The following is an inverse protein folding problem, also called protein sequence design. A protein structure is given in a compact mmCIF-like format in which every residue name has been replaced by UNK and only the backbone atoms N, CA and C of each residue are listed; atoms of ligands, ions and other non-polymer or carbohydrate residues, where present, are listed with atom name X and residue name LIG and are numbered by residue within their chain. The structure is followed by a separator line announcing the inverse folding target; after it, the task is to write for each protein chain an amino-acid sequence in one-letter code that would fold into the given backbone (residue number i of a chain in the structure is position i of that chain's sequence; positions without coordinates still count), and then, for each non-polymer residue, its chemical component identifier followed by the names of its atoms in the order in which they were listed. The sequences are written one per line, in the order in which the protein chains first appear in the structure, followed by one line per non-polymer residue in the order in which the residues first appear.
data_IF_088110313522
#
_entry.id   IF_088110313522
#
_cell.length_a   1.000
_cell.length_b   1.000
_cell.length_c   1.000
_cell.angle_alpha   90.00
_cell.angle_beta   90.00
_cell.angle_gamma   90.00
#
_symmetry.space_group_name_H-M   'P 1'
#
loop_
_entity.id
_entity.type
_entity.pdbx_description
1 polymer ?
#
# COMPACT_ATOMS: atom_id res chain seq x y z
N UNK A 1 1.53 1.84 -31.42
CA UNK A 1 1.09 3.06 -30.36
C UNK A 1 0.18 3.28 -29.00
N UNK A 2 1.63 3.76 -28.53
CA UNK A 2 1.38 3.62 -27.39
C UNK A 2 -0.24 3.21 -26.26
N UNK A 3 -0.35 2.66 -25.39
CA UNK A 3 -0.89 2.61 -24.69
C UNK A 3 -0.97 3.29 -23.50
N UNK A 4 0.14 4.36 -23.46
CA UNK A 4 0.36 4.87 -22.34
C UNK A 4 -0.21 6.64 -22.86
N UNK A 5 -0.03 6.54 -23.75
CA UNK A 5 -0.35 8.05 -24.81
C UNK A 5 -2.41 8.41 -24.64
N UNK A 6 -2.64 6.81 -24.10
CA UNK A 6 -4.69 7.00 -23.70
C UNK A 6 -4.73 7.50 -23.05
N UNK A 7 -3.61 7.47 -21.91
CA UNK A 7 -4.73 7.08 -20.48
C UNK A 7 -3.93 8.74 -19.56
N UNK A 8 -4.82 8.63 -19.03
CA UNK A 8 -4.91 10.31 -18.23
C UNK A 8 -3.63 10.42 -16.88
N UNK A 9 -3.34 11.43 -16.95
CA UNK A 9 -2.43 11.12 -15.28
C UNK A 9 -2.77 10.59 -14.39
N UNK A 10 -4.41 10.66 -13.81
CA UNK A 10 -4.77 9.38 -12.65
C UNK A 10 -4.94 8.05 -12.74
N UNK A 11 -4.92 7.64 -14.09
CA UNK A 11 -5.10 6.71 -14.25
C UNK A 11 -3.15 5.85 -14.13
N UNK A 12 -2.56 6.55 -14.67
CA UNK A 12 -1.28 6.38 -14.19
C UNK A 12 -0.65 6.19 -12.76
N UNK A 13 -0.90 7.21 -11.94
CA UNK A 13 -0.46 7.29 -10.47
C UNK A 13 -1.67 6.43 -9.79
N UNK A 14 -3.08 6.06 -10.50
CA UNK A 14 -3.50 4.86 -9.72
C UNK A 14 -2.72 3.27 -9.91
N UNK A 15 -2.42 3.59 -11.23
CA UNK A 15 -1.98 2.20 -11.13
C UNK A 15 -0.10 2.43 -10.51
N UNK A 16 0.60 3.52 -10.29
CA UNK A 16 1.39 3.37 -9.71
C UNK A 16 0.93 2.63 -8.58
N UNK A 17 0.36 3.38 -7.16
CA UNK A 17 -0.26 3.16 -6.14
C UNK A 17 -0.25 1.59 -6.12
N UNK A 18 -1.13 1.38 -7.05
CA UNK A 18 -0.98 -0.30 -7.25
C UNK A 18 -0.35 -1.39 -7.28
N UNK A 19 1.02 -0.79 -8.41
CA UNK A 19 2.25 -1.79 -8.09
C UNK A 19 2.44 -1.31 -6.75
N UNK A 20 2.72 -0.69 -6.14
CA UNK A 20 3.27 -0.24 -4.63
C UNK A 20 2.65 -1.33 -3.73
N UNK A 21 1.38 -0.53 -3.46
CA UNK A 21 0.46 -2.19 -2.63
C UNK A 21 0.71 -3.51 -2.75
N UNK A 22 1.28 -3.96 -4.36
CA UNK A 22 1.07 -5.19 -4.01
C UNK A 22 3.25 -5.43 -3.64
N UNK A 23 3.92 -4.52 -4.13
CA UNK A 23 5.35 -4.60 -3.58
C UNK A 23 5.22 -4.52 -1.94
N UNK A 24 4.57 -3.58 -1.18
CA UNK A 24 3.87 -3.85 0.39
C UNK A 24 3.55 -5.08 0.74
N UNK A 25 2.72 -5.41 0.52
CA UNK A 25 2.35 -6.95 0.56
C UNK A 25 3.43 -8.13 0.34
N UNK A 26 4.17 -8.21 -0.51
CA UNK A 26 5.09 -8.83 -0.83
C UNK A 26 6.54 -8.52 0.30
N UNK A 27 7.04 -7.64 0.67
CA UNK A 27 7.72 -7.21 1.48
C UNK A 27 7.38 -7.54 2.93
N UNK A 28 6.07 -7.28 3.24
CA UNK A 28 5.16 -7.91 4.57
C UNK A 28 5.61 -9.29 4.62
N UNK A 29 5.30 -9.91 3.69
CA UNK A 29 4.78 -11.44 3.65
C UNK A 29 6.44 -11.70 4.08
N UNK A 30 7.52 -11.11 3.06
CA UNK A 30 8.91 -11.67 3.11
C UNK A 30 9.23 -11.75 4.46
N UNK A 31 9.42 -10.45 5.48
CA UNK A 31 9.86 -10.22 6.28
C UNK A 31 9.31 -11.30 7.54
N UNK A 32 8.19 -11.54 8.01
CA UNK A 32 7.51 -12.42 8.54
C UNK A 32 7.72 -14.09 8.31
N UNK A 33 8.40 -14.01 6.88
CA UNK A 33 8.63 -15.70 7.32
C UNK A 33 10.15 -15.76 6.54
N UNK A 34 10.97 -14.74 6.77
CA UNK A 34 12.47 -14.86 7.26
C UNK A 34 12.78 -14.74 8.34
N UNK A 35 13.91 -15.22 9.02
CA UNK A 35 14.66 -15.35 10.22
C UNK A 35 14.92 -14.36 10.68
N UNK A 36 14.55 -13.77 11.92
CA UNK A 36 14.68 -12.50 12.91
C UNK A 36 13.26 -11.99 13.65
N UNK A 37 13.57 -10.95 14.31
CA UNK A 37 12.61 -10.65 15.74
C UNK A 37 11.47 -10.80 15.10
N UNK A 38 10.77 -10.46 13.62
CA UNK A 38 8.85 -10.73 13.57
C UNK A 38 8.71 -11.91 12.71
N UNK A 39 9.72 -12.73 13.05
CA UNK A 39 9.37 -14.34 11.92
C UNK A 39 7.95 -14.78 13.39
N UNK A 40 7.46 -15.04 12.14
CA UNK A 40 5.94 -15.47 12.41
C UNK A 40 5.15 -14.64 13.18
N UNK A 41 5.26 -13.03 13.16
CA UNK A 41 4.33 -12.36 14.36
C UNK A 41 3.66 -11.70 13.22
N UNK A 42 2.47 -12.50 12.55
CA UNK A 42 1.86 -11.55 11.96
C UNK A 42 1.00 -10.91 12.37
N UNK A 43 0.46 -10.16 11.39
CA UNK A 43 -0.53 -8.77 11.36
C UNK A 43 -1.69 -8.80 10.74
N UNK A 44 -2.73 -9.77 10.47
CA UNK A 44 -3.95 -10.18 9.87
C UNK A 44 -4.96 -8.79 9.40
N UNK A 45 -4.59 -7.84 10.27
CA UNK A 45 -5.71 -6.89 9.99
C UNK A 45 -4.73 -5.60 8.96
N UNK A 46 -3.58 -5.46 9.13
CA UNK A 46 -2.81 -4.97 8.27
C UNK A 46 -2.63 -5.58 6.68
N UNK A 47 -2.79 -6.49 6.31
CA UNK A 47 -2.60 -7.17 5.62
C UNK A 47 -4.25 -7.53 4.70
N UNK A 48 -5.44 -7.58 5.55
CA UNK A 48 -6.66 -7.07 5.32
C UNK A 48 -6.88 -5.71 4.76
N UNK A 49 -6.31 -4.68 5.31
CA UNK A 49 -6.52 -3.49 4.81
C UNK A 49 -5.62 -2.98 3.58
N UNK A 50 -4.75 -3.37 3.62
CA UNK A 50 -3.69 -3.57 2.29
C UNK A 50 -4.82 -4.09 1.14
N UNK A 51 -5.42 -5.03 1.17
CA UNK A 51 -5.77 -6.33 0.19
C UNK A 51 -6.92 -5.70 -0.08
N UNK A 52 -7.98 -4.94 0.34
CA UNK A 52 -9.31 -3.96 0.27
C UNK A 52 -8.82 -2.81 -0.78
N UNK A 53 -7.93 -1.80 -0.18
CA UNK A 53 -6.89 -1.06 -0.83
C UNK A 53 -6.52 -1.58 -2.39
N UNK A 54 -5.77 -2.81 -2.38
CA UNK A 54 -5.33 -3.37 -3.70
C UNK A 54 -6.81 -3.68 -4.58
N UNK A 55 -7.90 -4.08 -4.21
CA UNK A 55 -8.82 -4.23 -4.91
C UNK A 55 -10.11 -3.69 -4.98
N UNK A 56 -9.28 -2.04 -4.60
CA UNK A 56 -10.26 -0.90 -4.79
C UNK A 56 -9.57 -0.16 -5.90
N UNK A 57 -8.31 0.07 -5.78
CA UNK A 57 -7.63 0.10 -7.08
C UNK A 57 -7.68 -0.19 -8.14
N UNK A 58 -7.62 -2.04 -8.15
CA UNK A 58 -7.96 -2.68 -9.16
C UNK A 58 -9.18 -2.37 -10.21
N UNK A 59 -10.16 -2.12 -8.99
CA UNK A 59 -11.89 -2.05 -9.78
C UNK A 59 -11.65 -0.12 -10.25
N UNK A 60 -11.01 0.62 -9.49
CA UNK A 60 -10.86 2.01 -10.60
C UNK A 60 -10.10 1.89 -11.62
N UNK A 61 -8.94 0.63 -11.82
CA UNK A 61 -8.42 0.39 -13.37
C UNK A 61 -9.46 0.33 -14.14
N UNK A 62 -10.01 -0.89 -13.55
CA UNK A 62 -10.67 -1.32 -14.83
C UNK A 62 -12.33 -0.87 -15.17
N UNK A 63 -12.30 0.01 -14.69
CA UNK A 63 -13.36 1.17 -14.77
C UNK A 63 -13.21 1.81 -15.21
N UNK A 64 -12.14 2.57 -15.11
CA UNK A 64 -11.28 3.51 -15.90
C UNK A 64 -11.53 3.66 -17.89
N UNK A 65 -11.14 2.19 -17.77
CA UNK A 65 -11.10 1.63 -19.57
C UNK A 65 -12.36 1.58 -19.99
N UNK A 66 -13.07 0.93 -19.60
CA UNK A 66 -15.04 1.00 -20.08
C UNK A 66 -15.56 2.09 -20.65
N UNK A 67 -15.85 2.32 -21.96
CA UNK A 67 -16.79 2.78 -22.77
C UNK A 67 -17.57 3.10 -22.39
N UNK A 68 -18.47 3.47 -21.28
CA UNK A 68 -19.46 3.94 -20.88
C UNK A 68 -20.04 5.51 -20.89
N UNK A 69 -21.38 5.49 -21.55
CA UNK A 69 -22.14 6.60 -21.59
C UNK A 69 -23.66 6.87 -20.75
N UNK A 70 -24.03 7.73 -20.44
CA UNK A 70 -25.33 7.95 -20.16
C UNK A 70 -25.54 7.86 -18.24
N UNK A 71 -26.49 7.66 -18.03
CA UNK A 71 -26.39 7.26 -16.55
C UNK A 71 -26.08 6.32 -15.77
N UNK A 72 -25.57 5.73 -16.29
CA UNK A 72 -24.44 4.33 -16.40
C UNK A 72 -22.93 4.84 -15.77
N UNK A 73 -22.82 5.61 -16.33
CA UNK A 73 -21.10 6.36 -16.61
C UNK A 73 -21.51 7.61 -15.82
N UNK A 74 -22.39 7.97 -14.66
CA UNK A 74 -22.44 8.56 -13.87
C UNK A 74 -22.53 8.26 -12.66
N UNK A 75 -23.08 7.15 -12.92
CA UNK A 75 -22.92 5.97 -10.99
C UNK A 75 -22.04 5.59 -10.96
N UNK A 76 -21.74 5.19 -11.79
CA UNK A 76 -19.77 4.57 -12.06
C UNK A 76 -19.28 5.58 -11.72
N UNK A 77 -19.33 6.60 -12.16
CA UNK A 77 -18.07 7.74 -11.74
C UNK A 77 -18.31 8.08 -10.37
N UNK A 78 -19.39 8.08 -9.48
CA UNK A 78 -19.69 8.46 -8.35
C UNK A 78 -19.00 7.55 -7.31
N UNK A 79 -19.50 6.34 -7.60
CA UNK A 79 -18.75 4.86 -7.17
C UNK A 79 -17.12 4.75 -7.20
N UNK A 80 -16.68 5.22 -8.11
CA UNK A 80 -15.14 5.31 -8.57
C UNK A 80 -14.49 6.43 -7.50
N UNK A 81 -15.42 7.13 -7.47
CA UNK A 81 -14.56 8.58 -6.36
C UNK A 81 -15.04 8.08 -5.25
N UNK A 82 -15.80 7.87 -4.53
CA UNK A 82 -15.87 6.96 -3.23
C UNK A 82 -14.71 6.30 -3.25
N UNK A 83 -14.36 4.96 -4.24
CA UNK A 83 -13.50 4.10 -3.83
C UNK A 83 -12.13 4.65 -4.13
N UNK A 84 -12.08 5.61 -4.55
CA UNK A 84 -10.43 6.96 -4.97
C UNK A 84 -10.09 7.69 -3.30
N UNK A 85 -11.04 7.88 -2.67
CA UNK A 85 -10.76 8.03 -1.34
C UNK A 85 -10.74 6.66 -0.18
N UNK A 86 -11.23 6.18 -0.60
CA UNK A 86 -11.31 4.89 0.57
C UNK A 86 -10.00 3.52 0.39
N UNK A 87 -9.18 3.75 -1.06
CA UNK A 87 -8.18 3.18 -1.69
C UNK A 87 -7.00 3.88 -0.52
N UNK A 88 -6.79 4.76 -0.16
CA UNK A 88 -5.59 5.94 0.37
C UNK A 88 -5.97 5.71 2.20
N UNK A 89 -7.49 5.69 2.61
CA UNK A 89 -8.00 5.16 3.82
C UNK A 89 -7.65 3.99 4.01
N UNK A 90 -7.21 2.77 3.86
CA UNK A 90 -7.02 1.44 3.68
C UNK A 90 -5.79 1.13 3.62
N UNK A 91 -5.03 1.81 2.96
CA UNK A 91 -3.25 1.78 3.32
C UNK A 91 -2.74 2.40 4.14
N UNK A 92 -3.76 3.42 4.72
CA UNK A 92 -3.00 4.28 5.73
C UNK A 92 -3.55 3.36 7.17
N UNK A 93 -4.47 2.89 7.58
CA UNK A 93 -5.01 2.29 8.35
C UNK A 93 -4.37 0.67 8.43
N UNK A 94 -3.79 -0.01 7.16
CA UNK A 94 -3.05 -0.90 6.81
C UNK A 94 -1.35 -0.74 7.98
N UNK A 95 -1.25 0.78 7.74
CA UNK A 95 0.22 1.37 8.46
C UNK A 95 -0.01 1.56 9.44
N UNK A 96 -1.07 2.07 10.22
CA UNK A 96 -1.41 2.13 11.36
C UNK A 96 -1.17 1.01 12.17
N UNK A 97 -2.08 -0.19 11.67
CA UNK A 97 -1.62 -1.72 12.47
C UNK A 97 -0.44 -1.93 12.51
N UNK A 98 0.25 -2.06 11.19
CA UNK A 98 1.47 -2.07 11.01
C UNK A 98 2.18 -1.79 12.30
N UNK A 99 2.31 -0.10 12.57
CA UNK A 99 3.31 0.55 13.54
C UNK A 99 2.60 0.28 14.80
N UNK A 100 1.51 0.20 15.14
CA UNK A 100 1.11 -0.44 16.67
C UNK A 100 1.50 -1.95 16.61
N UNK A 101 1.70 -2.43 15.85
CA UNK A 101 2.03 -4.07 16.48
C UNK A 101 3.75 -4.29 16.33
N UNK A 102 4.27 -2.93 15.71
CA UNK A 102 5.68 -3.26 15.55
C UNK A 102 7.13 -2.04 16.54
N UNK A 103 6.08 -1.28 17.30
CA UNK A 103 6.65 0.16 18.20
C UNK A 103 7.10 -0.63 19.51
N UNK A 104 6.91 -1.86 19.87
CA UNK A 104 7.54 -2.30 20.73
C UNK A 104 8.35 -3.39 20.68
N UNK A 105 8.32 -3.78 19.39
CA UNK A 105 9.50 -4.51 18.77
C UNK A 105 10.93 -3.75 18.13
N UNK A 106 10.48 -2.61 17.63
CA UNK A 106 11.22 -1.22 17.47
C UNK A 106 11.98 -0.87 18.81
N UNK A 107 11.13 -0.68 19.40
CA UNK A 107 11.83 -0.22 21.20
C UNK A 107 12.39 -1.13 21.25
N UNK A 108 12.99 -2.41 21.45
CA UNK A 108 13.69 -3.55 21.84
C UNK A 108 14.78 -4.10 20.62
N UNK A 109 14.50 -3.36 19.72
CA UNK A 109 16.08 -3.52 18.68
C UNK A 109 16.61 -2.20 18.84
N UNK A 110 15.97 -1.37 18.89
CA UNK A 110 16.78 -0.06 18.66
C UNK A 110 17.33 0.61 19.64
N UNK A 111 16.62 0.58 21.13
CA UNK A 111 16.81 1.19 22.32
C UNK A 111 16.59 0.57 23.69
N UNK A 112 17.19 -0.56 23.60
CA UNK A 112 17.91 -1.68 24.43
C UNK A 112 19.31 -1.10 25.24
N UNK A 113 19.06 -1.39 26.66
CA UNK A 113 20.08 -1.34 27.46
C UNK A 113 21.94 -1.74 26.53
N UNK A 114 22.35 -0.87 26.95
CA UNK A 114 24.14 -1.35 26.20
C UNK A 114 24.47 -2.44 26.29
N UNK A 115 24.06 -3.30 27.20
CA UNK A 115 24.47 -4.67 28.13
C UNK A 115 24.21 -5.86 27.20
N UNK A 116 22.62 -5.28 26.71
CA UNK A 116 21.94 -6.60 26.06
C UNK A 116 22.02 -6.07 24.38
N UNK A 117 22.65 -4.97 23.73
CA UNK A 117 22.57 -4.58 22.68
C UNK A 117 23.12 -5.15 21.42
N UNK A 118 23.83 -6.02 21.88
CA UNK A 118 24.54 -6.77 20.61
C UNK A 118 24.00 -8.26 20.91
N UNK A 119 23.47 -8.62 21.83
CA UNK A 119 22.52 -9.82 21.93
C UNK A 119 21.37 -9.70 20.80
N UNK A 120 20.71 -8.29 20.83
CA UNK A 120 19.36 -8.07 20.10
C UNK A 120 19.56 -7.79 18.84
N UNK A 121 20.59 -7.20 18.66
CA UNK A 121 21.24 -6.15 16.90
C UNK A 121 21.62 -7.40 16.24
N UNK A 122 21.62 -8.46 16.44
CA UNK A 122 22.29 -9.37 15.21
C UNK A 122 21.54 -9.02 14.25
N UNK A 123 22.57 -9.80 12.93
CA UNK A 123 22.12 -9.50 11.39
C UNK A 123 20.92 -9.43 11.32
N UNK A 124 20.22 -10.74 11.87
CA UNK A 124 18.93 -10.82 11.53
C UNK A 124 17.80 -10.22 11.75
N UNK A 125 17.81 -9.96 13.03
CA UNK A 125 17.01 -8.67 13.59
C UNK A 125 16.82 -7.53 12.70
N UNK A 126 18.31 -7.07 12.90
CA UNK A 126 18.54 -6.06 11.81
C UNK A 126 17.65 -5.38 10.53
N UNK A 127 18.39 -6.67 9.96
CA UNK A 127 17.45 -7.29 8.47
C UNK A 127 16.17 -7.37 8.78
N UNK A 128 15.10 -7.96 9.54
CA UNK A 128 13.98 -8.44 10.05
C UNK A 128 13.34 -6.93 10.59
N UNK A 129 13.88 -5.74 10.88
CA UNK A 129 13.35 -4.24 11.48
C UNK A 129 13.55 -3.73 10.49
N UNK A 130 14.78 -3.63 9.24
CA UNK A 130 14.32 -2.85 8.24
C UNK A 130 13.14 -2.80 7.25
N UNK A 131 13.34 -4.36 7.14
CA UNK A 131 12.36 -4.90 6.29
C UNK A 131 11.19 -4.50 6.44
N UNK A 132 10.61 -4.83 7.51
CA UNK A 132 9.34 -3.81 8.28
C UNK A 132 9.25 -2.50 8.23
N UNK A 133 10.38 -1.77 8.23
CA UNK A 133 10.13 -0.39 7.89
C UNK A 133 10.39 -0.43 6.29
N UNK A 134 10.88 -0.63 5.55
CA UNK A 134 10.63 -0.53 4.10
C UNK A 134 9.41 -0.92 3.71
N UNK A 135 8.34 -1.77 4.45
CA UNK A 135 7.12 -1.98 4.20
C UNK A 135 6.26 -1.16 4.93
N UNK A 136 6.77 -0.54 5.63
CA UNK A 136 5.80 0.82 6.50
C UNK A 136 5.70 2.40 5.52
N UNK A 137 7.15 2.58 4.87
CA UNK A 137 7.57 3.48 4.00
C UNK A 137 7.01 3.32 2.34
N UNK A 138 6.34 1.96 2.12
CA UNK A 138 6.26 1.43 0.84
C UNK A 138 4.32 1.63 1.15
N UNK A 139 3.68 1.30 2.03
CA UNK A 139 2.36 1.70 2.59
C UNK A 139 2.53 3.05 2.35
N UNK A 140 3.05 3.97 3.27
CA UNK A 140 3.02 5.55 3.20
C UNK A 140 3.12 6.03 2.35
N UNK A 141 4.31 5.85 0.97
CA UNK A 141 3.85 6.04 -0.52
C UNK A 141 2.92 5.94 -1.16
N UNK A 142 2.42 4.71 -0.90
CA UNK A 142 1.45 3.88 -1.96
C UNK A 142 -0.03 4.85 -1.14
N UNK A 143 -0.32 4.96 -0.14
CA UNK A 143 -1.73 5.78 0.72
C UNK A 143 -1.21 7.55 -0.18
N UNK A 144 0.24 7.63 -0.06
CA UNK A 144 0.15 9.03 -0.56
C UNK A 144 0.13 9.11 -1.95
N UNK A 145 0.78 8.35 -2.93
CA UNK A 145 0.04 8.15 -4.46
C UNK A 145 -1.22 8.26 -4.54
N UNK A 146 -1.84 7.40 -3.95
CA UNK A 146 -3.06 7.14 -3.90
C UNK A 146 -4.02 8.37 -3.63
N UNK A 147 -3.57 8.97 -3.00
CA UNK A 147 -4.44 10.42 -2.43
C UNK A 147 -3.99 11.12 -3.64
N UNK A 148 -3.15 11.57 -4.30
CA UNK A 148 -2.60 12.46 -5.76
C UNK A 148 -3.62 12.17 -6.27
N UNK A 149 -3.63 10.74 -6.81
CA UNK A 149 -4.25 10.18 -7.60
C UNK A 149 -5.94 10.70 -7.88
N UNK A 150 -6.45 10.28 -6.36
CA UNK A 150 -7.81 11.15 -6.74
C UNK A 150 -7.85 12.60 -6.94
N UNK A 151 -7.04 13.49 -7.41
CA UNK A 151 -7.21 14.60 -7.59
C UNK A 151 -6.96 14.71 -9.63
N UNK A 152 -6.82 14.08 -9.61
CA UNK A 152 -6.49 14.09 -11.26
C UNK A 152 -7.87 13.14 -11.98
N UNK A 153 -8.51 13.38 -13.08
CA UNK A 153 -9.03 12.71 -14.36
C UNK A 153 -8.50 11.18 -14.29
N UNK A 154 -9.31 10.02 -14.23
CA UNK A 154 -9.04 8.75 -14.35
C UNK A 154 -9.61 8.21 -15.88
N UNK A 155 -10.63 9.32 -16.51
CA UNK A 155 -11.34 8.84 -17.69
C UNK A 155 -10.76 8.72 -18.90
N UNK A 156 -10.19 7.75 -19.93
CA UNK A 156 -9.61 7.68 -20.92
C UNK A 156 -9.84 9.16 -21.88
N UNK A 157 -9.22 9.97 -22.35
CA UNK A 157 -9.09 10.97 -23.31
C UNK A 157 -10.43 10.22 -24.29
N UNK A 158 -11.28 10.33 -24.87
CA UNK A 158 -11.87 9.48 -26.35
C UNK A 158 -12.19 11.21 -26.62
N UNK A 159 -10.83 10.19 -27.93
CA UNK A 159 -10.49 11.08 -29.09
C UNK A 159 -11.15 10.87 -30.25
#
# INVERSE_FOLDING_TARGET
MNFMKKQTAGSGITFVAFVLSIAAIIVYFVNINSVGYFENAAVPEAVLYNVIGIVLLAVILVLSQLPLSGIVDKLLTIVSDIMRICAPVFFISALLRLVSSRVQGFAFIYFSNEEVLHEVQTAENMSSAHGTIANMVLLGVTAVAAMIAAFFSIKKVQK
#
